data_IF_909175528449
#
_entry.id   IF_909175528449
#
_cell.length_a   1.000
_cell.length_b   1.000
_cell.length_c   1.000
_cell.angle_alpha   90.00
_cell.angle_beta   90.00
_cell.angle_gamma   90.00
#
_symmetry.space_group_name_H-M   'P 1'
#
loop_
_entity.id
_entity.type
_entity.pdbx_description
1 polymer ?
#
# COMPACT_ATOMS: atom_id res chain seq x y z
N UNK A 1 -33.07 10.66 -34.85
CA UNK A 1 -33.72 10.39 -33.93
C UNK A 1 -33.62 11.52 -32.72
N UNK A 2 -34.72 12.88 -32.42
CA UNK A 2 -34.18 14.13 -31.52
C UNK A 2 -34.60 13.38 -30.25
N UNK A 3 -33.54 12.78 -29.48
CA UNK A 3 -33.58 12.58 -28.12
C UNK A 3 -34.08 14.02 -27.63
N UNK A 4 -35.09 14.74 -26.37
CA UNK A 4 -35.44 15.98 -26.08
C UNK A 4 -34.07 16.36 -25.32
N UNK A 5 -32.93 17.49 -25.40
CA UNK A 5 -32.17 17.56 -24.09
C UNK A 5 -32.35 17.72 -22.78
N UNK A 6 -33.72 17.94 -22.22
CA UNK A 6 -34.27 17.06 -20.68
C UNK A 6 -34.22 15.64 -20.58
N UNK A 7 -34.31 14.87 -21.79
CA UNK A 7 -34.26 13.35 -21.44
C UNK A 7 -32.45 13.27 -21.06
N UNK A 8 -32.03 13.74 -21.78
CA UNK A 8 -30.43 13.51 -22.35
C UNK A 8 -29.83 13.84 -20.74
N UNK A 9 -30.29 15.12 -20.13
CA UNK A 9 -29.71 15.64 -18.98
C UNK A 9 -30.07 14.83 -17.66
N UNK A 10 -31.14 14.29 -17.66
CA UNK A 10 -31.64 13.81 -16.45
C UNK A 10 -31.13 11.95 -16.72
N UNK A 11 -31.32 11.13 -17.65
CA UNK A 11 -30.30 10.10 -17.95
C UNK A 11 -28.79 10.40 -17.62
N UNK A 12 -28.17 11.43 -17.80
CA UNK A 12 -27.04 11.98 -17.04
C UNK A 12 -26.38 11.87 -15.62
N UNK A 13 -27.79 12.42 -14.95
CA UNK A 13 -27.72 13.54 -13.64
C UNK A 13 -28.28 11.68 -12.77
N UNK A 14 -28.77 10.47 -13.53
CA UNK A 14 -29.95 9.29 -12.92
C UNK A 14 -28.45 8.46 -12.98
N UNK A 15 -27.21 8.82 -14.08
CA UNK A 15 -26.23 7.82 -14.10
C UNK A 15 -24.96 8.23 -13.41
N UNK A 16 -24.72 9.48 -12.88
CA UNK A 16 -23.67 10.25 -11.68
C UNK A 16 -24.25 9.55 -10.58
N UNK A 17 -25.87 9.84 -9.73
CA UNK A 17 -26.59 9.86 -8.82
C UNK A 17 -26.12 8.27 -8.60
N UNK A 18 -26.48 7.58 -9.14
CA UNK A 18 -26.51 6.10 -9.58
C UNK A 18 -25.05 5.79 -8.73
N UNK A 19 -23.77 6.86 -9.86
CA UNK A 19 -22.49 6.20 -8.99
C UNK A 19 -21.73 6.76 -8.15
N UNK A 20 -22.27 7.17 -7.20
CA UNK A 20 -22.06 8.24 -6.20
C UNK A 20 -23.17 7.03 -4.68
N UNK A 21 -24.48 6.72 -5.43
CA UNK A 21 -25.00 5.52 -4.30
C UNK A 21 -24.62 4.13 -4.55
N UNK A 22 -24.07 3.74 -5.57
CA UNK A 22 -23.33 2.44 -5.57
C UNK A 22 -21.97 2.52 -4.79
N UNK A 23 -21.40 3.74 -4.19
CA UNK A 23 -20.34 3.45 -2.89
C UNK A 23 -20.51 3.02 -2.07
N UNK A 24 -20.29 1.35 -2.32
CA UNK A 24 -20.73 0.61 -0.96
C UNK A 24 -19.00 0.81 -0.30
N UNK A 25 -18.88 1.22 0.86
CA UNK A 25 -17.29 1.19 1.77
C UNK A 25 -16.70 -0.12 1.19
N UNK A 26 -16.42 -0.20 0.53
CA UNK A 26 -15.25 -1.60 -0.09
C UNK A 26 -13.82 -1.28 0.73
N UNK A 27 -13.66 -2.62 1.88
CA UNK A 27 -12.44 -2.54 2.78
C UNK A 27 -11.39 -3.21 1.92
N UNK A 28 -10.81 -2.18 1.90
CA UNK A 28 -9.58 -2.75 1.11
C UNK A 28 -8.37 -3.36 2.13
N UNK A 29 -7.70 -4.26 1.76
CA UNK A 29 -6.42 -5.08 2.97
C UNK A 29 -5.31 -5.80 1.84
N UNK A 30 -4.22 -4.87 2.47
CA UNK A 30 -2.99 -5.16 1.57
C UNK A 30 -2.09 -6.26 2.56
N UNK A 31 -1.72 -6.79 2.47
CA UNK A 31 -0.87 -7.95 3.27
C UNK A 31 -1.54 -8.40 4.72
N UNK A 32 -2.92 -8.67 5.21
CA UNK A 32 -3.48 -8.09 6.20
C UNK A 32 -3.63 -7.00 6.73
N UNK A 33 -3.00 -5.98 6.23
CA UNK A 33 -3.27 -4.63 6.92
C UNK A 33 -4.43 -3.97 6.25
N UNK A 34 -5.32 -3.56 6.88
CA UNK A 34 -6.41 -2.82 6.24
C UNK A 34 -6.09 -1.64 5.95
N UNK A 35 -6.69 -0.54 4.74
CA UNK A 35 -6.07 0.78 4.34
C UNK A 35 -7.25 1.64 4.24
N UNK A 36 -6.96 2.85 4.60
CA UNK A 36 -7.83 3.44 4.84
C UNK A 36 -8.75 4.19 2.89
N UNK A 37 -9.91 4.39 2.59
CA UNK A 37 -9.64 5.23 1.60
C UNK A 37 -9.36 6.34 0.88
N UNK A 38 -8.56 7.13 2.21
CA UNK A 38 -7.71 8.17 1.86
C UNK A 38 -6.86 7.51 1.19
N UNK A 39 -6.03 6.57 1.19
CA UNK A 39 -4.25 6.13 0.62
C UNK A 39 -4.89 5.74 -0.59
N UNK A 40 -6.22 4.68 -0.09
CA UNK A 40 -6.62 3.83 -1.45
C UNK A 40 -7.96 3.79 -1.76
N UNK A 41 -8.43 4.60 -2.79
CA UNK A 41 -9.63 4.48 -2.75
C UNK A 41 -9.86 3.73 -4.28
N UNK A 42 -10.52 2.71 -4.16
CA UNK A 42 -10.82 1.53 -5.56
C UNK A 42 -12.76 1.15 -5.40
N UNK A 43 -12.89 0.58 -6.61
CA UNK A 43 -14.00 0.38 -7.25
C UNK A 43 -13.81 -1.44 -7.60
N UNK A 44 -14.78 -1.65 -7.14
CA UNK A 44 -14.97 -3.42 -7.54
C UNK A 44 -14.61 -3.42 -9.09
N UNK A 45 -15.15 -2.56 -10.11
CA UNK A 45 -15.27 -2.82 -11.75
C UNK A 45 -13.58 -2.18 -11.85
N UNK A 46 -13.12 -1.69 -11.13
CA UNK A 46 -11.64 -1.51 -11.61
C UNK A 46 -10.80 -2.38 -11.07
N UNK A 47 -11.19 -2.88 -10.02
CA UNK A 47 -10.34 -4.72 -9.16
C UNK A 47 -10.45 -5.51 -10.07
N UNK A 48 -11.60 -5.95 -10.66
CA UNK A 48 -12.09 -6.80 -11.57
C UNK A 48 -11.45 -6.62 -13.31
N UNK A 49 -11.04 -5.15 -13.60
CA UNK A 49 -10.39 -5.00 -14.41
C UNK A 49 -9.02 -5.69 -14.71
N UNK A 50 -8.53 -6.06 -15.90
CA UNK A 50 -6.61 -6.35 -16.13
C UNK A 50 -5.84 -5.23 -16.04
N UNK A 51 -6.04 -4.16 -15.41
CA UNK A 51 -5.33 -2.78 -15.60
C UNK A 51 -5.39 -3.08 -13.81
N UNK A 52 -6.02 -3.85 -12.99
CA UNK A 52 -6.51 -2.93 -11.48
C UNK A 52 -5.30 -3.14 -11.13
N UNK A 53 -3.74 -4.01 -11.18
CA UNK A 53 -2.68 -3.85 -10.09
C UNK A 53 -1.95 -2.88 -10.76
N UNK A 54 -2.49 -1.83 -11.77
CA UNK A 54 -1.46 -0.60 -12.53
C UNK A 54 -2.49 0.13 -12.04
N UNK A 55 -3.77 0.24 -11.71
CA UNK A 55 -4.64 1.15 -10.50
C UNK A 55 -4.17 1.30 -9.07
N UNK A 56 -3.94 -0.02 -8.60
CA UNK A 56 -3.29 0.33 -6.99
C UNK A 56 -2.07 0.74 -7.38
N UNK A 57 -1.04 0.61 -8.14
CA UNK A 57 0.00 0.94 -8.28
C UNK A 57 -0.13 2.05 -8.37
N UNK A 58 -0.58 3.12 -9.49
CA UNK A 58 -0.75 4.62 -9.60
C UNK A 58 -1.08 4.96 -8.43
N UNK A 59 -2.44 4.70 -7.92
CA UNK A 59 -2.90 5.55 -6.92
C UNK A 59 -2.16 5.11 -5.37
N UNK A 60 -1.68 4.04 -5.26
CA UNK A 60 -0.60 3.92 -3.97
C UNK A 60 0.61 4.82 -4.18
N UNK A 61 1.13 5.16 -5.36
CA UNK A 61 2.15 5.49 -5.91
C UNK A 61 3.63 5.16 -4.96
N UNK A 62 3.33 4.03 -4.15
CA UNK A 62 4.51 3.53 -3.57
C UNK A 62 5.30 2.04 -3.93
N UNK A 63 4.24 1.15 -4.83
CA UNK A 63 4.81 -0.10 -5.07
C UNK A 63 4.39 0.31 -7.06
N UNK A 64 5.31 -0.79 -7.40
CA UNK A 64 5.14 -0.71 -8.99
C UNK A 64 3.61 -2.09 -9.14
N UNK A 65 3.74 -2.05 -10.28
CA UNK A 65 2.46 -3.02 -10.39
C UNK A 65 3.19 -4.59 -10.56
N UNK A 66 4.05 -4.65 -10.82
CA UNK A 66 4.73 -6.19 -10.59
C UNK A 66 5.02 -6.73 -9.42
N UNK A 67 4.50 -5.90 -8.24
CA UNK A 67 5.20 -6.00 -6.87
C UNK A 67 3.75 -6.45 -6.16
N UNK A 68 2.65 -6.23 -6.77
CA UNK A 68 1.49 -6.83 -6.64
C UNK A 68 1.33 -8.17 -6.94
N UNK A 69 0.97 -9.44 -6.19
CA UNK A 69 1.00 -10.40 -6.80
C UNK A 69 -0.37 -11.07 -7.08
N UNK A 70 -1.48 -10.76 -6.16
CA UNK A 70 -2.75 -11.12 -6.78
C UNK A 70 -3.76 -10.10 -5.89
N UNK A 71 -4.72 -10.13 -6.68
CA UNK A 71 -5.85 -9.36 -6.11
C UNK A 71 -7.17 -10.06 -5.83
N UNK A 72 -7.86 -10.71 -4.74
CA UNK A 72 -8.86 -11.16 -4.80
C UNK A 72 -9.98 -10.71 -4.34
N UNK A 73 -11.34 -10.26 -4.79
CA UNK A 73 -13.04 -9.61 -4.63
C UNK A 73 -13.35 -10.78 -3.81
N UNK A 74 -13.69 -10.41 -2.32
CA UNK A 74 -14.83 -11.28 -1.94
C UNK A 74 -16.37 -10.57 -1.82
N UNK A 75 -17.02 -11.01 -1.73
CA UNK A 75 -18.40 -10.12 -1.92
C UNK A 75 -19.14 -11.01 -0.09
N UNK A 76 -20.22 -10.11 0.17
CA UNK A 76 -20.67 -10.31 1.80
C UNK A 76 -21.32 -11.68 1.87
N UNK A 77 -21.52 -11.90 0.67
CA UNK A 77 -22.34 -13.38 0.61
C UNK A 77 -21.42 -14.64 0.86
N UNK A 78 -20.32 -14.55 0.23
CA UNK A 78 -19.32 -15.21 0.11
C UNK A 78 -18.37 -15.26 1.58
N UNK A 79 -18.19 -14.16 1.84
CA UNK A 79 -17.66 -14.30 3.53
C UNK A 79 -18.77 -15.00 4.22
N UNK A 80 -20.27 -14.67 4.27
CA UNK A 80 -20.85 -15.19 5.46
C UNK A 80 -21.11 -16.56 5.37
N UNK A 81 -21.07 -16.95 3.97
CA UNK A 81 -20.63 -18.23 3.68
C UNK A 81 -19.32 -18.98 4.25
N UNK A 82 -18.37 -18.64 4.02
CA UNK A 82 -17.17 -18.98 4.67
C UNK A 82 -17.01 -18.91 6.40
N UNK A 83 -17.58 -17.75 6.91
CA UNK A 83 -17.37 -17.45 8.07
C UNK A 83 -18.65 -17.97 8.97
N UNK A 84 -18.58 -19.06 9.83
CA UNK A 84 -18.95 -19.86 11.03
C UNK A 84 -18.59 -18.52 11.73
N UNK A 85 -18.74 -17.66 11.87
CA UNK A 85 -18.79 -16.48 13.40
C UNK A 85 -19.24 -15.30 13.51
N UNK A 86 -19.77 -14.85 14.28
CA UNK A 86 -20.27 -13.66 14.66
C UNK A 86 -19.37 -12.91 14.78
N UNK A 87 -20.24 -11.53 13.32
CA UNK A 87 -19.45 -10.05 13.10
C UNK A 87 -20.43 -9.29 13.85
N UNK A 88 -19.49 -8.20 15.01
CA UNK A 88 -19.46 -7.55 15.61
C UNK A 88 -19.94 -6.21 15.54
N UNK A 89 -19.25 -6.21 14.00
CA UNK A 89 -19.56 -4.70 12.83
C UNK A 89 -19.99 -5.07 12.16
N UNK A 90 -20.88 -3.80 11.32
CA UNK A 90 -21.46 -3.99 10.02
C UNK A 90 -20.75 -4.78 9.18
N UNK A 91 -21.12 -5.49 8.34
CA UNK A 91 -19.92 -6.25 7.21
C UNK A 91 -19.78 -4.82 5.98
N UNK A 92 -18.59 -5.19 5.66
CA UNK A 92 -18.77 -4.40 4.40
C UNK A 92 -19.02 -4.93 3.11
N UNK A 93 -19.81 -4.56 1.96
CA UNK A 93 -20.54 -4.76 1.48
C UNK A 93 -19.61 -5.98 0.57
N UNK A 94 -18.41 -5.46 0.55
CA UNK A 94 -17.18 -6.03 -0.48
C UNK A 94 -16.27 -5.99 0.26
N UNK A 95 -15.04 -7.06 0.29
CA UNK A 95 -13.44 -7.09 0.67
C UNK A 95 -12.44 -7.12 -0.65
N UNK A 96 -11.69 -6.35 -0.68
CA UNK A 96 -10.72 -6.45 -1.79
C UNK A 96 -9.40 -6.79 -0.90
N UNK A 97 -8.74 -7.77 -1.30
CA UNK A 97 -7.66 -8.34 -0.33
C UNK A 97 -6.21 -8.47 -1.41
N UNK A 98 -5.51 -7.86 -1.21
CA UNK A 98 -4.31 -7.48 -2.46
C UNK A 98 -3.28 -8.24 -1.11
N UNK A 99 -2.29 -8.78 -2.29
CA UNK A 99 -1.30 -9.56 -2.11
C UNK A 99 0.23 -8.98 -2.72
N UNK A 100 0.93 -8.49 -1.86
CA UNK A 100 2.63 -8.11 -2.52
C UNK A 100 3.63 -9.36 -2.39
N UNK A 101 4.29 -9.60 -3.15
CA UNK A 101 5.66 -10.29 -3.20
C UNK A 101 6.74 -9.40 -2.62
N UNK A 102 7.83 -10.25 -2.89
CA UNK A 102 8.98 -9.83 -2.25
C UNK A 102 9.57 -8.15 -2.59
N UNK A 103 9.23 -8.21 -3.58
CA UNK A 103 9.24 -6.71 -4.15
C UNK A 103 8.84 -5.82 -3.87
N UNK A 104 7.57 -5.40 -2.67
CA UNK A 104 7.61 -4.40 -1.81
C UNK A 104 8.04 -4.75 -0.34
N UNK A 105 9.24 -5.17 -0.42
CA UNK A 105 9.24 -5.37 1.09
C UNK A 105 11.12 -4.23 1.08
N UNK A 106 11.15 -3.37 1.76
CA UNK A 106 12.29 -2.72 2.28
C UNK A 106 13.73 -3.33 2.41
N UNK A 107 14.37 -2.49 1.42
CA UNK A 107 15.65 -2.56 1.53
C UNK A 107 16.27 -1.81 2.38
N UNK A 108 17.03 -1.94 3.33
CA UNK A 108 18.06 -1.25 4.26
C UNK A 108 19.33 -0.99 4.17
N UNK A 109 19.64 0.64 4.17
CA UNK A 109 21.20 0.76 3.87
C UNK A 109 21.31 1.68 4.84
N UNK A 110 22.25 1.36 5.74
CA UNK A 110 22.69 2.35 7.23
C UNK A 110 24.29 3.00 6.68
N UNK A 111 24.55 4.61 6.66
CA UNK A 111 25.55 4.83 6.55
C UNK A 111 26.56 4.01 4.93
N UNK A 112 25.64 3.97 4.54
CA UNK A 112 26.11 3.31 2.80
C UNK A 112 25.95 1.87 2.91
N UNK A 113 26.10 1.14 4.07
CA UNK A 113 25.90 -0.10 4.03
C UNK A 113 24.66 -1.10 4.46
N UNK A 114 24.21 -1.87 2.99
CA UNK A 114 23.36 -2.77 3.34
C UNK A 114 23.42 -3.55 4.78
N UNK A 115 22.58 -3.48 5.45
CA UNK A 115 22.34 -4.23 6.73
C UNK A 115 20.53 -4.90 6.67
N UNK A 116 20.60 -5.95 7.47
CA UNK A 116 19.53 -6.27 7.18
C UNK A 116 18.69 -6.03 8.64
N UNK A 117 16.99 -5.53 8.35
CA UNK A 117 16.54 -4.93 9.95
C UNK A 117 16.47 -6.35 10.79
N UNK A 118 15.71 -5.79 12.25
CA UNK A 118 15.37 -6.58 13.02
C UNK A 118 13.49 -7.85 12.56
N UNK A 119 13.03 -6.87 11.60
CA UNK A 119 11.98 -7.39 11.43
C UNK A 119 11.63 -6.51 9.77
N UNK A 120 11.10 -7.62 9.25
CA UNK A 120 10.51 -7.61 7.95
C UNK A 120 9.81 -5.96 7.50
N UNK A 121 9.87 -5.38 7.04
CA UNK A 121 8.62 -4.10 6.66
C UNK A 121 8.76 -4.45 4.78
N UNK A 122 7.38 -4.19 5.04
CA UNK A 122 7.45 -3.15 3.44
C UNK A 122 7.05 -1.78 3.37
N UNK A 123 7.14 -1.48 2.13
CA UNK A 123 6.75 0.35 1.92
C UNK A 123 5.10 0.57 2.08
N UNK A 124 4.01 -0.26 2.39
CA UNK A 124 2.71 0.37 2.71
C UNK A 124 3.11 -0.10 4.84
N UNK A 125 3.70 -0.71 4.92
CA UNK A 125 3.91 -0.67 6.63
C UNK A 125 4.72 0.53 7.28
N UNK A 126 5.40 1.46 6.39
CA UNK A 126 6.18 2.52 6.27
C UNK A 126 4.91 3.38 6.35
N UNK A 127 4.41 3.82 4.85
CA UNK A 127 3.20 4.81 4.93
C UNK A 127 2.41 4.46 5.93
N UNK A 128 1.82 3.80 6.52
CA UNK A 128 0.61 3.51 7.34
C UNK A 128 0.95 3.66 8.74
N UNK A 129 2.23 3.41 9.26
CA UNK A 129 3.23 3.64 10.57
C UNK A 129 4.59 3.83 11.04
N UNK A 130 4.94 4.81 10.07
CA UNK A 130 6.20 5.35 9.85
C UNK A 130 7.22 5.21 11.41
N UNK A 131 6.41 5.02 12.83
CA UNK A 131 7.24 4.61 13.56
C UNK A 131 7.76 3.20 13.72
N UNK A 132 6.52 2.55 12.86
CA UNK A 132 7.83 0.93 12.81
C UNK A 132 9.09 1.09 12.21
N UNK A 133 9.51 1.48 11.63
CA UNK A 133 11.05 1.79 11.19
C UNK A 133 11.58 1.35 12.92
N UNK A 134 11.78 2.48 13.51
CA UNK A 134 12.00 1.89 14.84
C UNK A 134 12.50 0.54 15.30
N UNK A 135 11.07 0.09 15.30
CA UNK A 135 11.28 -1.30 15.87
C UNK A 135 12.11 -2.25 14.89
N UNK A 136 12.18 -2.12 14.18
CA UNK A 136 12.71 -2.32 12.42
C UNK A 136 14.60 -2.39 12.70
N UNK A 137 14.94 -0.98 13.60
CA UNK A 137 16.15 -0.88 13.37
C UNK A 137 17.28 -1.92 13.94
N UNK A 138 18.51 -2.02 13.67
CA UNK A 138 19.18 -3.15 14.10
C UNK A 138 19.81 -2.69 15.45
N UNK A 139 20.03 -3.88 16.10
CA UNK A 139 19.69 -3.89 18.17
C UNK A 139 21.11 -2.42 18.50
N UNK A 140 21.68 -2.11 17.53
CA UNK A 140 23.06 -0.95 18.15
C UNK A 140 22.39 0.36 17.75
N UNK A 141 21.68 0.33 16.90
CA UNK A 141 21.05 1.78 16.86
C UNK A 141 20.12 2.23 17.58
N UNK A 142 20.54 3.20 18.66
CA UNK A 142 19.25 4.14 18.97
C UNK A 142 18.48 5.14 18.12
N UNK A 143 17.06 5.58 18.16
CA UNK A 143 16.40 6.35 17.29
C UNK A 143 17.43 7.91 17.39
N UNK A 144 17.84 8.30 18.58
CA UNK A 144 18.67 9.76 19.20
C UNK A 144 19.89 9.53 18.16
N UNK A 145 20.54 8.77 17.42
CA UNK A 145 21.50 8.43 16.68
C UNK A 145 21.00 8.58 15.27
N UNK A 146 20.14 8.76 14.70
CA UNK A 146 19.58 9.11 13.55
C UNK A 146 19.30 10.79 13.18
N UNK A 147 20.19 10.61 12.22
CA UNK A 147 20.50 12.37 11.56
C UNK A 147 18.87 12.33 10.62
N UNK A 148 19.49 10.66 9.83
CA UNK A 148 18.08 11.47 8.06
C UNK A 148 17.42 10.22 7.96
N UNK A 149 16.36 9.89 7.58
CA UNK A 149 15.84 8.68 7.40
C UNK A 149 14.91 8.79 6.03
N UNK A 150 15.71 8.68 5.11
CA UNK A 150 15.55 8.83 3.33
C UNK A 150 14.39 7.05 2.60
N UNK A 151 13.70 7.55 1.70
CA UNK A 151 13.26 6.63 1.34
C UNK A 151 13.36 6.50 -0.51
N UNK A 152 13.42 5.80 -0.96
CA UNK A 152 13.82 5.50 -2.55
C UNK A 152 12.89 4.53 -2.74
N UNK A 153 11.39 4.90 -3.75
CA UNK A 153 10.60 4.27 -4.65
C UNK A 153 11.33 4.34 -6.21
N UNK A 154 11.31 3.14 -6.49
CA UNK A 154 11.44 2.85 -8.39
C UNK A 154 10.29 2.96 -8.88
N UNK A 155 8.60 3.47 -8.76
CA UNK A 155 7.77 3.26 -9.24
C UNK A 155 7.65 3.57 -10.64
N UNK A 156 8.85 4.57 -11.58
CA UNK A 156 8.64 4.99 -12.92
C UNK A 156 9.95 4.09 -13.38
N UNK A 157 10.51 3.52 -12.70
CA UNK A 157 11.87 2.79 -12.88
C UNK A 157 11.53 1.58 -13.91
N UNK A 158 11.79 1.55 -15.83
CA UNK A 158 11.36 0.49 -15.92
C UNK A 158 12.41 -0.78 -15.31
N UNK A 159 13.25 -0.72 -14.77
CA UNK A 159 13.93 -2.21 -14.10
C UNK A 159 12.49 -3.11 -13.17
N UNK A 160 12.01 -3.93 -13.80
CA UNK A 160 11.48 -4.37 -12.59
C UNK A 160 11.61 -5.52 -11.16
N UNK A 161 12.92 -5.03 -11.03
CA UNK A 161 13.95 -5.78 -9.83
C UNK A 161 14.54 -4.72 -8.34
N UNK A 162 14.10 -3.49 -8.57
CA UNK A 162 14.31 -2.84 -7.20
C UNK A 162 12.99 -2.67 -6.51
N UNK A 163 13.73 -2.95 -5.32
CA UNK A 163 13.09 -3.09 -4.12
C UNK A 163 13.32 -1.83 -3.53
N UNK A 164 12.01 -1.39 -2.95
CA UNK A 164 12.13 0.12 -2.30
C UNK A 164 13.36 -0.11 -1.33
N UNK A 165 13.80 1.42 -0.98
CA UNK A 165 14.83 1.24 0.11
C UNK A 165 15.04 2.42 0.75
N UNK A 166 14.83 2.10 1.95
CA UNK A 166 15.46 3.17 3.20
C UNK A 166 16.81 3.19 3.07
N UNK A 167 17.16 4.85 3.32
CA UNK A 167 18.44 4.87 3.37
C UNK A 167 18.56 5.69 4.90
N UNK A 168 19.69 5.19 5.77
CA UNK A 168 19.10 5.79 7.26
C UNK A 168 20.80 6.50 7.67
N UNK A 169 20.98 7.62 8.02
CA UNK A 169 22.24 8.45 7.97
C UNK A 169 21.79 8.31 9.59
N UNK A 170 22.98 7.79 10.49
CA UNK A 170 22.90 7.88 12.13
C UNK A 170 24.31 9.22 12.00
N UNK A 171 24.53 9.31 13.67
CA UNK A 171 25.99 10.42 13.74
C UNK A 171 27.13 9.52 13.44
N UNK A 172 27.94 9.90 13.43
CA UNK A 172 29.56 8.97 13.30
C UNK A 172 29.61 8.54 14.99
N UNK A 173 29.76 7.46 15.19
CA UNK A 173 30.33 6.42 16.76
C UNK A 173 31.79 7.17 16.67
N UNK A 174 32.22 7.50 17.91
CA UNK A 174 33.65 7.67 18.28
C UNK A 174 34.41 6.61 17.81
N UNK A 175 34.03 5.53 17.30
CA UNK A 175 34.92 4.35 17.49
C UNK A 175 35.52 4.71 15.37
N UNK A 176 34.20 5.41 14.69
CA UNK A 176 34.92 6.08 13.25
C UNK A 176 36.50 6.87 13.20
N UNK A 177 36.62 7.80 14.65
CA UNK A 177 37.66 8.49 14.80
C UNK A 177 39.35 7.63 14.95
N UNK A 178 39.24 6.72 15.24
CA UNK A 178 40.21 5.88 15.40
C UNK A 178 40.51 5.21 14.19
N UNK A 179 40.49 5.18 13.23
CA UNK A 179 40.73 5.01 11.78
C UNK A 179 41.92 5.97 10.93
N UNK A 180 42.62 7.08 11.21
CA UNK A 180 43.94 7.28 11.32
C UNK A 180 44.83 7.12 11.63
N UNK A 181 45.71 6.22 11.68
CA UNK A 181 47.64 6.24 11.59
C UNK A 181 47.59 5.85 10.30
#
# INVERSE_FOLDING_TARGET
MKLSLKRVLTCIILTVLASLTTRAQTLCVIDGIPLPDSLLHVTIDEMRSDSAKQIVSHRLGLIPPYAIESIQIFSAEEQIKQGKNITFCKLPADIILIRTNSLAELQWILNGKMINPRKRLTIIDYKLSPQRITEALPRRIKPTDILSADIITYINDPRQEKHPTIVIKTKPTDSSKNKGH
#
